data_IF_862833517021
#
_entry.id   IF_862833517021
#
_cell.length_a   1.000
_cell.length_b   1.000
_cell.length_c   1.000
_cell.angle_alpha   90.00
_cell.angle_beta   90.00
_cell.angle_gamma   90.00
#
_symmetry.space_group_name_H-M   'P 1'
#
loop_
_entity.id
_entity.type
_entity.pdbx_description
1 polymer ?
#
# COMPACT_ATOMS: atom_id res chain seq x y z
N UNK A 1 -7.08 1.76 8.26
CA UNK A 1 -6.79 1.98 9.67
C UNK A 1 -5.39 3.16 9.84
N UNK A 2 -5.47 4.27 10.74
CA UNK A 2 -4.27 4.91 11.09
C UNK A 2 -3.38 4.98 11.14
N UNK A 3 -3.00 3.44 11.58
CA UNK A 3 -1.80 3.12 11.66
C UNK A 3 -1.33 2.90 10.42
N UNK A 4 -2.00 2.42 9.83
CA UNK A 4 -0.82 1.61 8.22
C UNK A 4 -0.88 3.10 7.58
N UNK A 5 -1.91 4.13 7.46
CA UNK A 5 -1.89 5.91 6.81
C UNK A 5 -0.54 5.82 7.51
N UNK A 6 -0.46 6.16 8.78
CA UNK A 6 1.00 7.02 9.45
C UNK A 6 2.14 6.41 8.82
N UNK A 7 2.06 5.49 8.71
CA UNK A 7 3.56 4.95 8.08
C UNK A 7 3.67 4.31 6.88
N UNK A 8 2.55 4.60 5.63
CA UNK A 8 2.43 4.21 4.49
C UNK A 8 3.57 4.48 3.49
N UNK A 9 4.64 5.74 4.03
CA UNK A 9 5.60 6.18 3.32
C UNK A 9 7.38 5.24 3.51
N UNK A 10 7.10 4.58 5.19
CA UNK A 10 8.12 3.97 5.20
C UNK A 10 8.03 2.44 4.71
N UNK A 11 8.58 2.08 3.64
CA UNK A 11 9.04 1.17 3.08
C UNK A 11 9.30 -0.43 3.80
N UNK A 12 9.88 -0.02 5.13
CA UNK A 12 10.18 -1.38 6.19
C UNK A 12 9.07 -1.14 6.96
N UNK A 13 7.70 -1.10 7.03
CA UNK A 13 6.60 -1.13 7.68
C UNK A 13 5.81 -2.55 7.52
N UNK A 14 6.11 -3.19 7.90
CA UNK A 14 5.63 -4.69 7.81
C UNK A 14 4.59 -5.05 8.54
N UNK A 15 4.22 -6.36 8.73
CA UNK A 15 3.16 -6.93 9.73
C UNK A 15 3.08 -7.17 11.03
N UNK A 16 5.28 -7.26 11.18
CA UNK A 16 4.88 -7.30 11.95
C UNK A 16 4.72 -6.18 13.12
N UNK A 17 5.70 -4.92 12.55
CA UNK A 17 5.13 -3.92 12.97
C UNK A 17 3.80 -3.08 13.67
N UNK A 18 3.00 -3.71 12.34
CA UNK A 18 1.42 -3.76 12.54
C UNK A 18 0.77 -4.40 13.38
N UNK A 19 1.39 -5.71 13.77
CA UNK A 19 1.03 -6.70 14.69
C UNK A 19 1.47 -6.19 16.30
N UNK A 20 2.37 -5.39 16.64
CA UNK A 20 2.75 -4.95 17.76
C UNK A 20 2.23 -3.56 17.85
N UNK A 21 2.21 -2.69 16.69
CA UNK A 21 1.12 -1.39 16.92
C UNK A 21 -0.33 -1.48 17.61
N UNK A 22 -0.91 -3.00 17.15
CA UNK A 22 -2.21 -2.91 17.48
C UNK A 22 -2.36 -4.19 18.30
N UNK A 23 -1.08 -4.58 19.67
CA UNK A 23 -0.90 -5.23 20.56
C UNK A 23 -1.53 -6.56 20.37
N UNK A 24 -1.06 -6.83 19.06
CA UNK A 24 -1.45 -8.66 19.03
C UNK A 24 -0.57 -9.36 18.36
N UNK A 25 -0.72 -11.07 18.63
CA UNK A 25 0.32 -11.62 17.73
C UNK A 25 -0.12 -11.60 16.72
N UNK A 26 1.01 -11.69 15.39
CA UNK A 26 0.91 -11.70 13.93
C UNK A 26 -0.04 -12.70 13.70
N UNK A 27 -0.37 -14.16 14.39
CA UNK A 27 -1.35 -14.83 13.65
C UNK A 27 -3.21 -14.09 14.31
N UNK A 28 -3.00 -13.86 15.34
CA UNK A 28 -4.12 -12.85 15.73
C UNK A 28 -4.57 -11.47 14.54
N UNK A 29 -3.51 -10.85 14.47
CA UNK A 29 -3.44 -9.81 13.18
C UNK A 29 -4.16 -9.95 12.52
N UNK A 30 -3.62 -11.26 11.65
CA UNK A 30 -3.62 -12.26 10.55
C UNK A 30 -5.09 -11.89 10.32
N UNK A 31 -5.70 -13.10 11.42
CA UNK A 31 -6.88 -13.70 11.71
C UNK A 31 -8.36 -12.20 11.44
N UNK A 32 -7.87 -11.55 12.20
CA UNK A 32 -8.81 -9.97 12.29
C UNK A 32 -9.08 -9.40 10.92
N UNK A 33 -7.79 -9.48 10.64
CA UNK A 33 -7.75 -8.36 9.06
C UNK A 33 -8.48 -9.13 8.57
N UNK A 34 -8.16 -10.81 8.54
CA UNK A 34 -8.79 -11.46 7.23
C UNK A 34 -10.18 -11.60 7.28
N UNK A 35 -10.99 -11.41 8.33
CA UNK A 35 -11.93 -11.27 9.05
C UNK A 35 -12.52 -9.93 8.78
N UNK A 36 -12.36 -9.03 8.70
CA UNK A 36 -12.89 -7.87 8.67
C UNK A 36 -12.72 -7.08 7.44
N UNK A 37 -11.57 -7.23 6.70
CA UNK A 37 -11.58 -6.50 5.21
C UNK A 37 -11.33 -7.75 4.16
N UNK A 38 -11.53 -8.88 4.71
CA UNK A 38 -11.28 -10.30 3.17
C UNK A 38 -9.81 -10.08 2.95
N UNK A 39 -8.83 -9.65 3.42
CA UNK A 39 -7.69 -9.29 2.85
C UNK A 39 -6.37 -10.07 4.25
N UNK A 40 -5.33 -10.82 3.71
CA UNK A 40 -4.00 -10.52 5.22
C UNK A 40 -3.49 -9.23 4.93
N UNK A 41 -2.71 -9.10 6.11
CA UNK A 41 -2.44 -7.69 6.62
C UNK A 41 -1.30 -7.53 5.62
N UNK A 42 -0.28 -8.17 4.88
CA UNK A 42 0.55 -7.88 3.50
C UNK A 42 -0.05 -7.11 2.45
N UNK A 43 -1.91 -7.83 1.75
CA UNK A 43 -2.62 -7.35 1.16
C UNK A 43 -3.17 -5.79 1.20
N UNK A 44 -3.62 -5.81 3.01
CA UNK A 44 -4.05 -5.04 3.00
C UNK A 44 -3.10 -3.37 3.27
N UNK A 45 -1.89 -3.87 3.62
CA UNK A 45 -1.44 -2.64 3.75
C UNK A 45 -1.37 -2.46 2.23
N UNK A 46 -0.47 -3.44 1.46
CA UNK A 46 -0.19 -2.76 -0.25
C UNK A 46 -1.10 -2.04 -0.79
N UNK A 47 -2.41 -2.81 -0.65
CA UNK A 47 -4.03 -1.82 -1.05
C UNK A 47 -3.64 -0.53 -0.46
N UNK A 48 -3.77 -0.02 0.47
CA UNK A 48 -3.77 1.22 1.21
C UNK A 48 -2.11 2.01 0.51
N UNK A 49 -1.78 1.63 -0.18
CA UNK A 49 -0.23 2.15 -0.33
C UNK A 49 -0.75 2.69 -1.85
N UNK A 50 -1.19 1.39 -2.91
CA UNK A 50 -1.67 1.77 -3.92
C UNK A 50 -2.86 2.66 -3.79
N UNK A 51 -3.69 2.48 -2.89
CA UNK A 51 -5.07 3.77 -3.11
C UNK A 51 -4.57 5.14 -2.84
N UNK A 52 -3.19 5.03 -1.85
CA UNK A 52 -2.31 6.63 -1.82
C UNK A 52 -1.84 7.15 -3.27
N UNK A 53 -1.25 6.01 -3.76
CA UNK A 53 -0.62 6.13 -5.00
C UNK A 53 -1.75 6.81 -6.63
N UNK A 54 -2.42 6.33 -6.16
CA UNK A 54 -3.79 6.57 -6.92
C UNK A 54 -4.25 8.28 -7.17
N UNK A 55 -4.35 8.64 -5.78
CA UNK A 55 -4.25 9.93 -5.39
C UNK A 55 -3.36 10.77 -5.94
N UNK A 56 -2.39 10.65 -5.22
CA UNK A 56 -1.08 11.12 -5.85
C UNK A 56 -0.64 11.47 -7.46
N UNK A 57 -1.12 10.32 -7.66
CA UNK A 57 -0.65 10.12 -9.83
C UNK A 57 -2.30 11.14 -9.81
N UNK A 58 -2.83 11.42 -9.76
CA UNK A 58 -4.06 12.47 -10.15
C UNK A 58 -3.60 13.90 -9.43
N UNK A 59 -3.16 13.98 -8.65
CA UNK A 59 -3.30 15.15 -8.23
C UNK A 59 -1.77 16.08 -7.73
N UNK A 60 -0.41 15.38 -8.01
CA UNK A 60 0.35 16.04 -7.53
C UNK A 60 1.34 16.08 -9.23
N UNK A 61 2.93 16.26 -8.89
CA UNK A 61 3.67 16.80 -10.34
C UNK A 61 4.53 15.46 -10.28
N UNK A 62 4.11 14.83 -9.00
CA UNK A 62 5.74 13.60 -8.62
C UNK A 62 5.27 12.96 -9.98
N UNK A 63 6.71 11.85 -10.73
CA UNK A 63 6.64 10.55 -11.58
C UNK A 63 5.99 9.65 -10.74
N UNK A 64 5.86 8.66 -11.55
CA UNK A 64 5.40 7.83 -11.18
C UNK A 64 6.32 6.76 -10.10
N UNK A 65 8.06 6.94 -10.76
CA UNK A 65 8.72 6.40 -9.93
C UNK A 65 8.80 7.02 -8.28
N UNK A 66 8.82 8.26 -8.27
CA UNK A 66 8.89 8.91 -7.03
C UNK A 66 6.85 9.02 -6.58
N UNK A 67 5.84 8.68 -7.33
CA UNK A 67 4.87 8.03 -6.11
C UNK A 67 4.85 6.99 -5.69
N UNK A 68 5.69 5.97 -6.45
CA UNK A 68 5.78 4.38 -5.81
C UNK A 68 7.08 4.83 -4.29
N UNK A 69 7.94 5.56 -4.46
CA UNK A 69 8.47 5.37 -3.18
C UNK A 69 8.30 6.33 -2.43
N UNK A 70 6.86 7.27 -2.90
CA UNK A 70 6.49 8.10 -1.62
C UNK A 70 5.34 7.13 -0.88
N UNK A 71 4.75 6.31 -1.53
CA UNK A 71 3.94 4.99 -0.70
C UNK A 71 4.30 4.19 0.05
N UNK A 72 5.69 4.07 -0.17
CA UNK A 72 6.55 2.96 0.42
C UNK A 72 6.96 1.75 -0.33
N UNK A 73 7.19 1.90 -1.65
CA UNK A 73 7.41 0.79 -2.97
C UNK A 73 8.80 0.54 -2.77
N UNK A 74 9.24 -0.01 -2.39
CA UNK A 74 11.28 -0.15 -2.63
C UNK A 74 11.50 -0.06 -4.54
N UNK A 75 10.75 -0.90 -5.10
CA UNK A 75 11.21 -1.14 -6.32
C UNK A 75 9.75 -0.21 -7.30
N UNK A 76 9.99 0.64 -8.53
CA UNK A 76 9.00 0.80 -9.20
C UNK A 76 8.29 -0.20 -9.81
N UNK A 77 9.36 -1.35 -9.97
CA UNK A 77 8.63 -2.78 -10.72
C UNK A 77 7.39 -3.17 -10.05
N UNK A 78 7.45 -3.72 -8.92
CA UNK A 78 6.65 -4.57 -8.34
C UNK A 78 5.40 -3.10 -7.83
N UNK A 79 5.96 -1.78 -7.99
CA UNK A 79 4.74 -0.87 -7.84
C UNK A 79 3.71 -1.16 -8.98
N UNK A 80 4.27 -1.00 -9.80
CA UNK A 80 3.72 -0.57 -11.49
C UNK A 80 2.95 -2.30 -11.60
N UNK A 81 3.51 -3.54 -11.44
CA UNK A 81 2.95 -4.56 -11.30
C UNK A 81 1.75 -4.35 -10.18
N UNK A 82 1.90 -4.38 -9.36
CA UNK A 82 0.37 -4.40 -8.31
C UNK A 82 -0.41 -3.51 -8.13
N UNK A 83 -0.01 -2.22 -8.81
CA UNK A 83 -0.67 -1.30 -9.42
C UNK A 83 -1.91 -1.48 -10.48
N UNK A 84 -1.36 -2.26 -11.73
CA UNK A 84 -1.54 -2.58 -13.03
C UNK A 84 -3.20 -3.54 -12.31
N UNK A 85 -2.52 -4.84 -11.85
CA UNK A 85 -3.51 -5.48 -10.94
C UNK A 85 -5.34 -5.17 -10.28
N UNK A 86 -4.28 -4.30 -9.31
CA UNK A 86 -5.71 -3.21 -8.73
C UNK A 86 -6.47 -2.40 -9.62
N UNK A 87 -5.67 -1.77 -10.13
CA UNK A 87 -6.81 -1.13 -11.39
C UNK A 87 -6.93 -0.99 -12.78
N UNK A 88 -6.10 -2.20 -13.00
CA UNK A 88 -6.69 -2.41 -14.41
C UNK A 88 -5.33 -1.69 -15.42
N UNK A 89 -4.85 -0.98 -15.31
CA UNK A 89 -4.42 -0.01 -15.74
C UNK A 89 -3.06 0.24 -15.50
N UNK A 90 -1.58 0.47 -16.09
CA UNK A 90 -0.24 0.57 -15.67
C UNK A 90 0.17 2.31 -14.59
N UNK A 91 0.19 2.69 -13.81
CA UNK A 91 0.44 3.70 -13.47
C UNK A 91 0.55 5.06 -14.29
N UNK A 92 1.54 4.47 -15.42
CA UNK A 92 1.75 5.87 -16.09
C UNK A 92 0.56 6.03 -16.81
N UNK A 93 -0.22 5.25 -17.18
CA UNK A 93 -1.54 5.54 -18.24
C UNK A 93 -2.50 5.89 -17.41
N UNK A 94 -2.84 5.70 -15.90
CA UNK A 94 -3.47 6.46 -14.82
C UNK A 94 -3.05 7.65 -14.87
N UNK A 95 -1.90 7.84 -14.52
CA UNK A 95 -1.70 9.42 -14.74
C UNK A 95 -1.92 10.45 -15.43
N UNK A 96 -2.53 9.85 -16.54
CA UNK A 96 -2.36 10.75 -17.96
C UNK A 96 -4.06 10.44 -18.35
N UNK A 97 -5.33 10.09 -17.41
CA UNK A 97 -6.23 9.86 -17.76
C UNK A 97 -6.96 10.99 -17.25
#
# INVERSE_FOLDING_TARGET
>A
LQIVEKNISNPDFSVEELSRELHMSRVSAYKKLLSITGKTPLEFIRSIRLKRAAQLLGKSQLTVAEVAYEVGFNNPKYFAKYFKLEYGVLPSAYKNT
#
